data_IF_204116899196
#
_entry.id   IF_204116899196
#
_cell.length_a   1.000
_cell.length_b   1.000
_cell.length_c   1.000
_cell.angle_alpha   90.00
_cell.angle_beta   90.00
_cell.angle_gamma   90.00
#
_symmetry.space_group_name_H-M   'P 1'
#
loop_
_entity.id
_entity.type
_entity.pdbx_description
1 polymer ?
#
# COMPACT_ATOMS: atom_id res chain seq x y z
N UNK A 1 9.15 6.16 11.29
CA UNK A 1 9.21 4.89 10.97
C UNK A 1 7.84 4.66 10.11
N UNK A 2 7.96 4.28 8.67
CA UNK A 2 6.73 3.92 8.24
C UNK A 2 5.66 2.70 8.43
N UNK A 3 4.97 2.68 8.95
CA UNK A 3 4.28 1.96 9.71
C UNK A 3 3.11 1.81 9.19
N UNK A 4 2.05 2.53 8.63
CA UNK A 4 0.79 2.87 8.79
C UNK A 4 0.19 1.84 7.42
N UNK A 5 1.05 0.66 6.87
CA UNK A 5 1.05 -0.48 5.69
C UNK A 5 1.00 -1.58 7.10
N UNK A 6 -0.10 -2.76 6.35
CA UNK A 6 0.14 -3.80 6.66
C UNK A 6 -0.36 -4.51 5.36
N UNK A 7 -0.11 -5.70 5.39
CA UNK A 7 -0.06 -6.82 4.16
C UNK A 7 -1.07 -8.34 4.63
N UNK A 8 -1.82 -8.53 4.28
CA UNK A 8 -3.41 -9.17 3.77
C UNK A 8 -3.14 -10.11 2.97
N UNK A 9 -4.22 -11.47 3.63
CA UNK A 9 -3.78 -12.64 2.66
C UNK A 9 -2.82 -13.76 2.10
N UNK A 10 -1.76 -13.62 2.93
CA UNK A 10 -0.65 -14.62 3.40
C UNK A 10 -0.93 -16.05 3.03
N UNK A 11 -1.65 -16.19 4.28
CA UNK A 11 -2.18 -17.61 4.27
C UNK A 11 -3.13 -17.91 3.07
N UNK A 12 -3.71 -17.44 2.65
CA UNK A 12 -4.10 -17.89 1.38
C UNK A 12 -3.31 -17.93 0.06
N UNK A 13 -2.01 -17.68 -0.06
CA UNK A 13 -1.30 -17.28 -1.12
C UNK A 13 -1.44 -16.13 -2.04
N UNK A 14 -2.17 -15.55 -2.05
CA UNK A 14 -2.65 -13.91 -2.05
C UNK A 14 -2.34 -12.96 -1.70
N UNK A 15 -0.66 -12.85 -1.05
CA UNK A 15 -0.66 -11.19 -0.30
C UNK A 15 -0.65 -10.07 -1.19
N UNK A 16 -1.37 -8.81 -0.22
CA UNK A 16 -1.94 -7.56 -0.78
C UNK A 16 -1.38 -6.54 0.05
N UNK A 17 -0.54 -5.67 -0.09
CA UNK A 17 -0.50 -4.88 1.05
C UNK A 17 -1.31 -3.51 0.43
N UNK A 18 -1.24 -2.96 2.03
CA UNK A 18 -2.71 -1.49 1.85
C UNK A 18 -2.58 -1.19 3.20
N UNK A 19 -3.09 0.66 2.98
CA UNK A 19 -3.11 1.17 4.53
C UNK A 19 -3.90 0.38 5.34
N UNK A 20 -3.42 0.39 6.95
CA UNK A 20 -4.21 0.10 7.69
C UNK A 20 -5.19 0.72 7.93
N UNK A 21 -6.25 0.05 7.63
CA UNK A 21 -7.88 0.66 7.85
C UNK A 21 -8.76 -0.67 8.93
N UNK A 22 -9.58 -0.47 8.66
CA UNK A 22 -10.77 -1.01 9.64
C UNK A 22 -11.07 -2.53 8.97
N UNK A 23 -10.72 -2.90 7.36
CA UNK A 23 -10.93 -3.83 6.92
C UNK A 23 -9.85 -4.78 6.53
N UNK A 24 -8.50 -4.14 6.37
CA UNK A 24 -7.40 -4.49 6.48
C UNK A 24 -7.36 -5.58 7.89
N UNK A 25 -6.94 -4.73 9.01
CA UNK A 25 -7.00 -5.36 10.14
C UNK A 25 -8.08 -6.63 10.80
N UNK A 26 -8.98 -6.13 9.95
CA UNK A 26 -10.64 -7.16 10.61
C UNK A 26 -10.25 -8.68 10.05
N UNK A 27 -9.51 -8.34 8.58
CA UNK A 27 -9.01 -9.59 7.27
C UNK A 27 -7.73 -10.25 8.47
N UNK A 28 -6.97 -9.53 8.41
CA UNK A 28 -5.69 -9.94 9.35
C UNK A 28 -5.90 -10.61 10.53
N UNK A 29 -6.98 -10.49 11.43
CA UNK A 29 -7.07 -10.97 12.18
C UNK A 29 -8.00 -12.15 12.06
N UNK A 30 -8.82 -12.03 11.20
CA UNK A 30 -9.51 -13.75 10.81
C UNK A 30 -8.85 -14.65 10.05
N UNK A 31 -8.12 -14.10 9.11
CA UNK A 31 -6.70 -15.26 8.49
C UNK A 31 -5.66 -15.30 9.50
N UNK A 32 -5.56 -15.04 10.43
CA UNK A 32 -4.30 -15.64 11.62
C UNK A 32 -5.43 -16.14 12.43
N UNK A 33 -7.06 -16.20 12.81
CA UNK A 33 -7.59 -16.71 14.00
C UNK A 33 -7.68 -18.43 13.75
N UNK A 34 -7.50 -18.68 12.11
CA UNK A 34 -7.47 -20.52 12.20
C UNK A 34 -8.92 -20.67 12.28
N UNK A 35 -9.79 -19.85 11.86
CA UNK A 35 -11.41 -20.22 12.21
C UNK A 35 -11.74 -19.97 10.63
N UNK A 36 -10.94 -19.08 9.97
CA UNK A 36 -11.71 -19.31 8.21
C UNK A 36 -11.36 -19.88 7.24
N UNK A 37 -11.77 -20.50 6.62
CA UNK A 37 -11.42 -21.33 5.51
C UNK A 37 -10.89 -20.29 4.57
N UNK A 38 -10.03 -21.19 3.27
CA UNK A 38 -9.89 -20.45 2.61
C UNK A 38 -10.21 -19.20 1.57
N UNK A 39 -11.63 -20.35 1.43
CA UNK A 39 -13.06 -19.91 0.63
C UNK A 39 -13.48 -18.49 1.03
N UNK A 40 -14.01 -18.39 2.74
CA UNK A 40 -14.26 -17.42 3.83
C UNK A 40 -13.41 -15.85 3.07
N UNK A 41 -12.11 -16.41 3.25
CA UNK A 41 -11.32 -15.20 3.33
C UNK A 41 -11.32 -14.33 1.90
N UNK A 42 -11.60 -15.42 0.77
CA UNK A 42 -11.42 -15.08 -0.38
C UNK A 42 -12.93 -14.63 -0.70
N UNK A 43 -14.12 -14.29 -0.57
CA UNK A 43 -14.94 -13.80 -0.34
C UNK A 43 -15.01 -12.60 -0.15
N UNK A 44 -14.78 -12.44 1.69
CA UNK A 44 -14.59 -11.59 2.15
C UNK A 44 -13.04 -10.17 1.63
N UNK A 45 -12.31 -10.68 0.62
CA UNK A 45 -11.43 -10.10 -0.38
C UNK A 45 -11.89 -9.47 -1.78
N UNK A 46 -13.31 -10.48 -1.51
CA UNK A 46 -13.55 -9.57 -3.12
C UNK A 46 -14.27 -8.50 -3.65
N UNK A 47 -13.91 -7.46 -4.38
CA UNK A 47 -14.38 -6.44 -4.90
C UNK A 47 -14.03 -5.52 -3.55
N UNK A 48 -13.13 -5.79 -2.70
CA UNK A 48 -12.71 -4.59 -1.83
C UNK A 48 -11.87 -3.69 -2.59
N UNK A 49 -11.24 -3.84 -3.60
CA UNK A 49 -10.81 -3.04 -3.96
C UNK A 49 -11.29 -2.13 -5.05
N UNK A 50 -12.33 -2.47 -5.21
CA UNK A 50 -13.26 -1.25 -6.34
C UNK A 50 -14.08 -0.52 -4.94
N UNK A 51 -14.27 -0.99 -4.19
CA UNK A 51 -15.09 -0.46 -2.80
C UNK A 51 -14.36 0.76 -2.50
N UNK A 52 -12.58 0.10 -2.02
CA UNK A 52 -11.60 2.05 -2.06
C UNK A 52 -11.52 2.59 -3.40
N UNK A 53 -11.13 2.13 -4.53
CA UNK A 53 -10.65 3.19 -5.17
C UNK A 53 -11.50 3.82 -5.99
N UNK A 54 -12.50 3.26 -6.21
CA UNK A 54 -13.77 3.73 -7.49
C UNK A 54 -14.95 4.31 -6.47
N UNK A 55 -15.17 3.48 -5.24
CA UNK A 55 -16.55 3.74 -4.50
C UNK A 55 -16.21 4.83 -3.40
N UNK A 56 -14.94 4.93 -2.88
CA UNK A 56 -14.33 5.65 -2.20
C UNK A 56 -14.50 5.12 -0.69
N UNK A 57 -14.98 4.16 -0.24
CA UNK A 57 -14.87 3.64 1.66
C UNK A 57 -13.52 3.29 1.33
N UNK A 58 -13.09 4.25 2.59
CA UNK A 58 -11.43 3.79 2.76
C UNK A 58 -11.78 3.14 4.27
N UNK A 59 -13.08 2.78 4.39
CA UNK A 59 -13.22 2.12 5.68
C UNK A 59 -13.06 0.28 5.82
N UNK A 60 -13.91 0.25 4.75
CA UNK A 60 -14.02 -1.56 4.47
C UNK A 60 -13.88 -1.64 3.29
N UNK A 61 -12.90 -0.76 2.26
CA UNK A 61 -12.53 -1.61 0.59
C UNK A 61 -10.72 -1.70 1.26
N UNK A 62 -10.67 -2.38 0.66
CA UNK A 62 -9.13 -2.76 0.30
C UNK A 62 -8.29 -1.01 0.13
N UNK A 63 -7.47 -0.44 0.77
CA UNK A 63 -6.65 0.62 0.71
C UNK A 63 -5.30 0.68 0.09
N UNK A 64 -4.73 -0.10 -0.92
CA UNK A 64 -3.63 -1.00 -1.25
C UNK A 64 -2.71 0.46 -1.93
N UNK A 65 -1.41 0.45 -0.89
CA UNK A 65 -0.58 1.44 -0.87
C UNK A 65 0.84 0.56 -0.47
N UNK A 66 2.06 0.67 -0.93
CA UNK A 66 3.28 0.63 -0.74
C UNK A 66 3.67 1.47 0.81
N UNK A 67 5.15 1.23 1.04
CA UNK A 67 5.01 1.78 2.13
C UNK A 67 6.26 3.46 2.03
N UNK A 68 6.00 3.97 1.25
CA UNK A 68 6.68 5.06 0.65
C UNK A 68 5.76 6.16 0.77
N UNK A 69 4.71 6.12 2.14
CA UNK A 69 3.39 6.89 2.20
C UNK A 69 3.79 8.38 2.71
N UNK A 70 5.21 8.37 3.51
CA UNK A 70 5.40 9.65 4.18
C UNK A 70 6.17 10.84 3.29
N UNK A 71 6.68 10.22 2.07
CA UNK A 71 7.13 10.98 0.64
C UNK A 71 5.73 11.57 -0.12
N UNK A 72 4.71 11.29 0.16
CA UNK A 72 3.30 11.54 -0.56
C UNK A 72 2.98 12.89 0.28
N UNK A 73 3.00 13.77 -0.23
CA UNK A 73 3.04 15.07 0.79
C UNK A 73 1.68 16.40 -0.23
N UNK A 74 1.75 16.07 -1.60
CA UNK A 74 1.31 16.82 -2.64
C UNK A 74 0.04 15.69 -3.34
N UNK A 75 -1.10 16.74 -3.98
CA UNK A 75 -1.37 15.96 -5.51
C UNK A 75 -1.18 16.56 -6.37
N UNK A 76 -0.29 15.99 -7.41
CA UNK A 76 0.31 16.71 -8.26
C UNK A 76 -0.13 15.94 -9.44
N UNK A 77 0.40 16.65 -10.85
CA UNK A 77 -0.04 16.51 -12.50
C UNK A 77 1.31 15.07 -12.56
N UNK A 78 0.62 14.01 -13.20
CA UNK A 78 1.62 12.84 -13.54
C UNK A 78 2.76 13.52 -14.04
N UNK A 79 2.75 14.42 -14.76
CA UNK A 79 4.33 15.34 -15.61
C UNK A 79 4.94 15.11 -14.68
N UNK A 80 4.81 16.22 -13.74
CA UNK A 80 5.73 16.92 -12.56
C UNK A 80 5.92 16.05 -11.94
N UNK A 81 5.24 14.86 -11.24
CA UNK A 81 6.02 13.48 -10.81
C UNK A 81 7.13 13.77 -11.24
N UNK A 82 6.92 12.83 -12.43
CA UNK A 82 7.91 12.37 -13.13
C UNK A 82 9.43 12.91 -13.59
N UNK A 83 8.93 14.34 -14.04
CA UNK A 83 10.04 15.60 -14.05
C UNK A 83 11.14 15.86 -13.07
N UNK A 84 10.10 15.75 -11.49
CA UNK A 84 10.61 15.82 -10.44
C UNK A 84 11.29 14.51 -9.90
N UNK A 85 11.40 13.26 -10.23
CA UNK A 85 11.79 12.15 -9.73
C UNK A 85 13.03 12.31 -10.81
N UNK A 86 13.04 12.60 -12.08
CA UNK A 86 14.68 12.16 -12.79
C UNK A 86 15.54 13.51 -12.26
N UNK A 87 14.97 14.84 -12.34
CA UNK A 87 15.15 15.82 -12.08
C UNK A 87 16.37 15.32 -10.68
N UNK A 88 15.53 14.90 -9.52
CA UNK A 88 16.01 15.05 -8.04
C UNK A 88 17.12 13.23 -8.23
N UNK A 89 16.85 12.77 -8.95
CA UNK A 89 18.10 11.17 -8.98
C UNK A 89 19.73 12.04 -9.81
N UNK A 90 19.24 12.79 -11.09
CA UNK A 90 20.77 13.48 -11.27
C UNK A 90 20.94 13.98 -10.48
N UNK A 91 20.15 15.07 -9.92
CA UNK A 91 21.19 15.78 -8.65
C UNK A 91 21.99 15.01 -7.49
N UNK A 92 20.98 13.73 -7.54
CA UNK A 92 21.47 12.94 -6.64
C UNK A 92 23.30 11.78 -6.66
N UNK A 93 22.53 11.54 -7.91
CA UNK A 93 23.65 11.47 -8.46
C UNK A 93 25.14 12.10 -8.57
N UNK A 94 24.86 13.31 -9.36
CA UNK A 94 26.18 14.10 -9.21
C UNK A 94 26.42 14.63 -7.43
N UNK A 95 26.18 14.47 -6.72
CA UNK A 95 26.22 14.45 -5.44
C UNK A 95 26.61 13.82 -4.58
N UNK A 96 26.99 12.65 -5.34
CA UNK A 96 27.34 11.27 -4.72
C UNK A 96 28.62 11.04 -5.44
N UNK A 97 28.86 11.87 -6.31
CA UNK A 97 30.44 12.07 -6.56
C UNK A 97 31.47 12.88 -5.83
N UNK A 98 30.80 13.59 -4.96
CA UNK A 98 31.83 14.30 -3.34
C UNK A 98 31.58 13.83 -2.14
N UNK A 99 30.96 12.70 -2.25
CA UNK A 99 31.28 11.44 -1.04
C UNK A 99 32.70 11.05 -1.01
N UNK A 100 33.34 11.22 0.54
CA UNK A 100 34.82 10.52 0.75
C UNK A 100 34.70 9.75 1.98
N UNK A 101 34.98 8.42 1.92
CA UNK A 101 35.35 7.78 3.16
C UNK A 101 36.21 8.57 4.27
#
# INVERSE_FOLDING_TARGET
>A
VDTDTIVTGITIGGAVRGIKNKFAEDFVALEYSGKATKQELLDRATGTNKLAAVDGDVVNGMMQAGETLTLLRKVEPVKTIIDDIVREARETLARAQSITV
#
